data_IF_934789009037
#
_entry.id   IF_934789009037
#
_cell.length_a   1.000
_cell.length_b   1.000
_cell.length_c   1.000
_cell.angle_alpha   90.00
_cell.angle_beta   90.00
_cell.angle_gamma   90.00
#
_symmetry.space_group_name_H-M   'P 1'
#
loop_
_entity.id
_entity.type
_entity.pdbx_description
1 polymer ?
#
# COMPACT_ATOMS: atom_id res chain seq x y z
N UNK A 1 -14.66 -7.56 13.94
CA UNK A 1 -14.71 -6.21 13.78
C UNK A 1 -16.02 -5.41 14.62
N UNK A 2 -15.80 -4.21 15.75
CA UNK A 2 -16.95 -4.11 16.26
C UNK A 2 -17.77 -2.93 15.26
N UNK A 3 -18.56 -3.55 15.53
CA UNK A 3 -19.44 -2.17 13.74
C UNK A 3 -20.39 -1.27 15.02
N UNK A 4 -20.34 -0.14 15.29
CA UNK A 4 -21.18 1.26 15.97
C UNK A 4 -21.55 1.87 15.12
N UNK A 5 -22.58 2.80 15.53
CA UNK A 5 -23.19 3.71 14.79
C UNK A 5 -23.50 4.94 16.08
N UNK A 6 -22.68 6.20 16.12
CA UNK A 6 -23.52 7.20 17.59
C UNK A 6 -24.89 6.97 17.61
N UNK A 7 -25.24 6.95 18.59
CA UNK A 7 -26.73 7.40 18.97
C UNK A 7 -26.69 8.17 19.86
N UNK A 8 -25.64 8.79 20.52
CA UNK A 8 -25.87 10.08 21.37
C UNK A 8 -24.79 10.47 22.10
N UNK A 9 -24.43 12.03 21.59
CA UNK A 9 -23.05 12.77 22.12
C UNK A 9 -22.44 12.10 22.83
N UNK A 10 -22.99 11.90 24.49
CA UNK A 10 -22.24 12.39 25.63
C UNK A 10 -21.23 10.65 25.45
N UNK A 11 -21.72 9.83 24.32
CA UNK A 11 -20.69 8.61 24.18
C UNK A 11 -20.11 8.18 22.42
N UNK A 12 -19.85 9.33 22.08
CA UNK A 12 -19.33 9.32 21.04
C UNK A 12 -17.71 8.91 20.47
N UNK A 13 -17.39 8.92 21.71
CA UNK A 13 -15.78 8.91 22.60
C UNK A 13 -15.50 7.25 22.87
N UNK A 14 -16.95 6.89 23.41
CA UNK A 14 -16.70 4.99 23.90
C UNK A 14 -16.10 4.56 23.04
N UNK A 15 -16.85 4.42 21.40
CA UNK A 15 -16.37 2.88 20.91
C UNK A 15 -14.78 3.20 21.20
N UNK A 16 -13.77 4.17 20.57
CA UNK A 16 -12.66 3.93 20.78
C UNK A 16 -12.11 3.73 21.76
N UNK A 17 -12.00 3.90 23.08
CA UNK A 17 -11.90 3.12 24.52
C UNK A 17 -12.19 1.98 24.50
N UNK A 18 -12.72 1.15 23.73
CA UNK A 18 -13.07 -0.45 23.34
C UNK A 18 -12.04 -1.12 23.43
N UNK A 19 -11.68 -2.33 24.31
CA UNK A 19 -10.74 -3.06 24.07
C UNK A 19 -10.94 -3.89 22.88
N UNK A 20 -10.68 -3.72 21.78
CA UNK A 20 -11.08 -4.66 20.28
C UNK A 20 -9.60 -4.22 19.66
N UNK A 21 -9.52 -5.33 19.32
CA UNK A 21 -8.28 -4.98 18.06
C UNK A 21 -8.95 -4.67 16.96
N UNK A 22 -10.06 -4.47 15.97
CA UNK A 22 -10.70 -3.41 15.28
C UNK A 22 -12.20 -3.00 15.39
N UNK A 23 -12.28 -1.71 15.31
CA UNK A 23 -13.48 -0.87 15.32
C UNK A 23 -13.75 -0.38 14.36
N UNK A 24 -15.17 -0.53 13.46
CA UNK A 24 -15.86 0.25 12.63
C UNK A 24 -17.05 1.00 13.63
N UNK A 25 -16.73 2.17 12.86
CA UNK A 25 -17.40 3.57 13.97
C UNK A 25 -17.84 4.47 12.68
N UNK A 26 -19.40 5.18 12.35
CA UNK A 26 -20.06 6.19 12.14
C UNK A 26 -20.38 6.72 13.03
N UNK A 27 -20.04 8.41 12.60
CA UNK A 27 -20.15 9.10 13.86
C UNK A 27 -20.25 10.48 12.97
N UNK A 28 -20.88 11.39 13.57
CA UNK A 28 -21.05 12.87 13.67
C UNK A 28 -20.17 13.64 13.78
N UNK A 29 -19.66 14.09 13.09
CA UNK A 29 -17.45 14.78 14.04
C UNK A 29 -18.21 16.36 14.44
N UNK A 30 -19.38 16.74 14.19
CA UNK A 30 -19.70 17.94 14.95
C UNK A 30 -20.44 17.91 15.95
N UNK A 31 -20.73 16.78 16.43
CA UNK A 31 -20.94 16.38 17.61
C UNK A 31 -19.40 16.18 18.70
N UNK A 32 -18.71 16.05 18.17
CA UNK A 32 -16.84 16.06 18.97
C UNK A 32 -16.80 17.48 19.28
N UNK A 33 -16.36 17.55 20.46
CA UNK A 33 -15.70 19.17 20.82
C UNK A 33 -13.66 18.99 20.89
N UNK A 34 -13.64 19.88 21.32
CA UNK A 34 -12.04 20.00 21.37
C UNK A 34 -11.52 19.07 22.73
N UNK A 35 -12.15 19.26 23.76
CA UNK A 35 -11.64 19.04 24.91
C UNK A 35 -12.08 16.77 24.88
N UNK A 36 -12.64 16.48 24.06
CA UNK A 36 -13.11 15.21 23.89
C UNK A 36 -11.84 14.39 23.68
N UNK A 37 -10.78 15.14 22.74
CA UNK A 37 -9.65 14.12 22.08
C UNK A 37 -8.82 14.45 23.48
N UNK A 38 -8.77 14.74 24.20
CA UNK A 38 -7.49 15.57 25.16
C UNK A 38 -7.40 13.82 26.12
N UNK A 39 -8.41 12.85 26.06
CA UNK A 39 -8.98 11.87 26.99
C UNK A 39 -8.96 10.49 25.67
N UNK A 40 -9.45 10.62 24.90
CA UNK A 40 -9.53 9.92 23.97
C UNK A 40 -8.21 8.36 24.14
N UNK A 41 -8.64 7.46 24.50
CA UNK A 41 -7.63 6.36 24.66
C UNK A 41 -7.96 5.49 23.39
N UNK A 42 -7.38 5.56 22.36
CA UNK A 42 -7.53 4.68 20.93
C UNK A 42 -7.15 3.38 21.06
N UNK A 43 -7.65 2.35 21.55
CA UNK A 43 -6.89 0.63 21.40
C UNK A 43 -6.72 -0.23 20.75
N UNK A 44 -7.40 0.30 19.18
CA UNK A 44 -7.69 -0.58 18.13
C UNK A 44 -6.49 -0.07 17.51
N UNK A 45 -6.29 -1.31 16.65
CA UNK A 45 -5.04 -1.41 15.46
C UNK A 45 -5.67 -1.23 14.27
N UNK A 46 -6.82 -1.25 14.16
CA UNK A 46 -7.75 -1.23 12.71
C UNK A 46 -8.60 -0.04 13.14
N UNK A 47 -8.60 0.92 12.10
CA UNK A 47 -9.75 1.91 12.31
C UNK A 47 -10.59 1.71 11.00
N UNK A 48 -11.62 1.55 11.21
CA UNK A 48 -12.87 2.00 9.81
C UNK A 48 -13.67 3.23 10.44
N UNK A 49 -13.67 4.00 9.92
CA UNK A 49 -14.05 5.30 10.44
C UNK A 49 -15.35 6.09 9.23
N UNK A 50 -16.65 6.22 9.74
CA UNK A 50 -17.03 7.07 8.37
C UNK A 50 -17.51 8.48 9.22
N UNK A 51 -17.46 9.29 8.71
CA UNK A 51 -17.38 11.07 9.66
C UNK A 51 -18.36 11.29 8.09
N UNK A 52 -19.66 11.94 8.89
CA UNK A 52 -20.71 12.76 8.59
C UNK A 52 -20.71 14.06 9.47
N UNK A 53 -21.15 14.75 8.64
CA UNK A 53 -21.47 16.91 9.28
C UNK A 53 -22.56 16.97 9.43
N UNK A 54 -23.34 16.49 10.32
CA UNK A 54 -24.38 17.84 10.12
C UNK A 54 -24.54 19.47 10.25
N UNK A 55 -24.91 19.82 9.34
CA UNK A 55 -24.97 21.51 8.67
C UNK A 55 -25.72 22.19 10.21
N UNK A 56 -25.12 22.00 11.30
CA UNK A 56 -25.84 23.07 12.49
C UNK A 56 -24.70 23.93 12.51
N UNK A 57 -25.40 25.32 12.46
CA UNK A 57 -24.62 26.51 12.44
C UNK A 57 -23.42 27.06 13.53
N UNK A 58 -23.77 26.01 14.69
CA UNK A 58 -23.14 26.61 15.61
C UNK A 58 -22.27 24.82 16.23
N UNK A 59 -22.04 24.13 15.21
CA UNK A 59 -20.68 23.37 15.03
C UNK A 59 -19.63 23.73 15.47
N UNK A 60 -18.41 22.99 15.89
CA UNK A 60 -17.16 23.33 15.39
C UNK A 60 -17.22 22.91 14.43
N UNK A 61 -15.87 23.97 14.02
CA UNK A 61 -14.79 23.65 12.53
C UNK A 61 -14.51 22.00 12.41
N UNK A 62 -15.18 21.36 11.66
CA UNK A 62 -15.11 19.96 11.45
C UNK A 62 -13.27 19.66 11.26
N UNK A 63 -12.85 20.73 10.11
CA UNK A 63 -11.23 20.22 9.91
C UNK A 63 -10.77 20.30 11.46
N UNK A 64 -11.15 21.45 11.90
CA UNK A 64 -10.25 21.25 13.44
C UNK A 64 -10.32 19.75 14.13
N UNK A 65 -11.90 19.54 14.56
CA UNK A 65 -11.82 17.95 14.60
C UNK A 65 -11.23 16.74 14.54
N UNK A 66 -10.98 17.20 12.84
CA UNK A 66 -10.76 15.56 12.40
C UNK A 66 -8.93 16.16 12.43
N UNK A 67 -8.62 17.39 12.12
CA UNK A 67 -6.58 17.20 12.77
C UNK A 67 -6.68 16.77 13.90
N UNK A 68 -7.47 17.55 15.22
CA UNK A 68 -7.52 16.81 16.84
C UNK A 68 -7.37 15.16 16.44
N UNK A 69 -9.03 14.06 15.91
CA UNK A 69 -8.50 13.34 15.92
C UNK A 69 -7.42 12.29 15.12
N UNK A 70 -6.70 13.06 14.23
CA UNK A 70 -5.74 12.37 13.55
C UNK A 70 -3.91 12.93 14.64
N UNK A 71 -4.21 14.10 15.15
CA UNK A 71 -2.92 14.31 16.50
C UNK A 71 -3.04 13.31 17.50
N UNK A 72 -4.34 12.62 17.93
CA UNK A 72 -4.84 11.66 18.75
C UNK A 72 -4.63 10.32 17.78
N UNK A 73 -4.66 10.14 17.15
CA UNK A 73 -4.28 8.40 16.32
C UNK A 73 -2.53 8.45 16.18
N UNK A 74 -1.86 9.99 16.03
CA UNK A 74 -0.50 10.05 15.83
C UNK A 74 0.37 9.47 17.55
N UNK A 75 -0.43 10.32 18.20
CA UNK A 75 0.16 10.02 19.41
C UNK A 75 -0.14 8.53 20.04
N UNK A 76 -0.80 8.04 19.46
CA UNK A 76 -1.06 6.04 19.90
C UNK A 76 -0.29 5.44 19.07
N UNK A 77 0.32 5.31 17.70
CA UNK A 77 1.48 5.42 17.66
C UNK A 77 1.48 3.81 17.09
N UNK A 78 0.13 3.16 17.00
CA UNK A 78 0.05 1.25 17.07
C UNK A 78 -0.72 1.34 15.86
N UNK A 79 -0.82 2.16 15.12
CA UNK A 79 -2.21 1.93 13.85
C UNK A 79 -1.32 0.94 13.06
N UNK A 80 -2.19 0.10 12.59
CA UNK A 80 -1.74 -0.82 11.09
C UNK A 80 -2.89 -0.67 9.68
N UNK A 81 -3.89 -0.33 10.05
CA UNK A 81 -5.08 -0.12 9.44
C UNK A 81 -5.86 1.00 9.79
N UNK A 82 -6.12 2.06 9.01
CA UNK A 82 -7.10 3.24 8.51
C UNK A 82 -7.74 3.58 7.60
N UNK A 83 -9.18 3.30 7.78
CA UNK A 83 -9.77 3.66 6.68
C UNK A 83 -10.67 4.96 6.97
N UNK A 84 -10.60 6.08 6.55
CA UNK A 84 -11.37 7.09 6.68
C UNK A 84 -12.41 7.54 5.57
N UNK A 85 -13.83 7.63 5.56
CA UNK A 85 -14.39 7.91 5.03
C UNK A 85 -15.29 9.35 4.92
N UNK A 86 -15.85 9.80 4.10
CA UNK A 86 -16.69 10.99 4.74
C UNK A 86 -18.24 10.84 3.75
N UNK A 87 -18.86 11.20 4.45
CA UNK A 87 -20.58 10.84 4.23
C UNK A 87 -20.97 12.40 3.96
N UNK A 88 -22.43 13.18 3.17
CA UNK A 88 -22.87 14.16 3.54
C UNK A 88 -22.27 15.51 3.73
N UNK A 89 -21.25 15.72 3.26
CA UNK A 89 -20.54 17.40 3.80
C UNK A 89 -20.76 18.24 3.13
N UNK A 90 -22.49 18.79 3.05
CA UNK A 90 -22.24 20.28 2.55
C UNK A 90 -21.21 20.49 1.88
N UNK A 91 -21.01 20.77 0.72
CA UNK A 91 -19.60 21.35 -0.31
C UNK A 91 -19.78 22.95 -0.68
N UNK A 92 -20.17 23.41 0.69
CA UNK A 92 -20.60 24.95 0.99
C UNK A 92 -19.19 25.77 1.37
N UNK A 93 -18.42 25.05 2.14
CA UNK A 93 -17.43 25.74 2.52
C UNK A 93 -16.31 26.36 1.83
N UNK A 94 -16.54 26.87 1.22
CA UNK A 94 -15.23 27.95 0.13
C UNK A 94 -14.47 28.14 1.44
N UNK A 95 -13.05 28.19 1.77
CA UNK A 95 -12.04 29.16 2.16
C UNK A 95 -12.07 27.88 3.91
N UNK A 96 -11.86 26.76 3.60
CA UNK A 96 -11.42 25.89 5.10
C UNK A 96 -10.19 25.92 4.84
N UNK A 97 -9.04 26.24 5.65
CA UNK A 97 -7.73 25.99 5.51
C UNK A 97 -7.25 24.75 5.79
N UNK A 98 -7.27 23.79 5.14
CA UNK A 98 -6.73 22.39 4.97
C UNK A 98 -5.60 21.88 5.63
N UNK A 99 -4.80 22.94 5.74
CA UNK A 99 -3.05 22.90 5.80
C UNK A 99 -3.13 22.47 7.31
N UNK A 100 -3.94 22.46 8.37
CA UNK A 100 -3.75 21.55 9.96
C UNK A 100 -4.17 20.56 9.58
N UNK A 101 -5.38 20.44 9.04
CA UNK A 101 -5.54 18.57 8.55
C UNK A 101 -4.33 17.49 7.44
N UNK A 102 -3.84 18.67 6.80
CA UNK A 102 -2.60 18.05 6.19
C UNK A 102 -1.43 17.72 6.92
N UNK A 103 -0.89 18.76 7.86
CA UNK A 103 -0.33 18.27 8.68
C UNK A 103 -0.37 17.20 9.79
N UNK A 104 -1.71 17.21 10.31
CA UNK A 104 -2.08 16.44 11.16
C UNK A 104 -2.07 14.73 10.60
N UNK A 105 -2.63 14.90 9.36
CA UNK A 105 -2.67 13.49 8.68
C UNK A 105 -0.92 13.09 8.52
N UNK A 106 -0.10 13.86 8.37
CA UNK A 106 1.34 13.93 7.87
C UNK A 106 2.21 13.20 9.19
N UNK A 107 1.47 13.40 10.14
CA UNK A 107 2.00 13.29 11.06
C UNK A 107 1.50 12.02 11.69
N UNK A 108 0.32 11.91 11.69
CA UNK A 108 -0.03 10.56 11.48
C UNK A 108 0.50 9.24 10.84
N UNK A 109 0.72 9.50 10.11
CA UNK A 109 1.48 8.74 8.77
C UNK A 109 2.97 8.44 9.56
N UNK A 110 3.71 9.36 9.90
CA UNK A 110 4.90 9.34 10.10
C UNK A 110 5.07 8.94 11.61
N UNK A 111 3.92 8.72 12.68
CA UNK A 111 4.17 8.08 14.16
C UNK A 111 3.96 6.90 13.94
N UNK A 112 2.94 6.46 13.21
CA UNK A 112 2.52 4.95 12.46
C UNK A 112 3.27 4.10 12.32
N UNK A 113 4.56 3.79 12.34
CA UNK A 113 5.44 3.13 11.68
C UNK A 113 4.69 1.52 11.21
N UNK A 114 3.85 0.98 11.69
CA UNK A 114 3.23 -0.22 11.70
C UNK A 114 2.10 -0.01 10.80
N UNK A 115 1.20 1.24 10.53
CA UNK A 115 0.69 1.30 9.19
C UNK A 115 0.96 0.53 8.28
N UNK A 116 -0.01 -0.37 7.37
CA UNK A 116 -0.21 -1.04 6.58
C UNK A 116 -1.22 -0.60 5.58
N UNK A 117 -2.34 0.12 5.71
CA UNK A 117 -3.10 0.30 5.18
C UNK A 117 -3.81 1.24 5.33
N UNK A 118 -3.61 2.54 4.87
CA UNK A 118 -4.13 3.62 4.64
C UNK A 118 -5.53 4.06 3.61
N UNK A 119 -6.38 4.12 3.63
CA UNK A 119 -7.80 4.72 3.29
C UNK A 119 -8.14 5.67 3.11
N UNK A 120 -8.16 6.72 2.06
CA UNK A 120 -8.76 7.85 2.35
C UNK A 120 -9.61 8.26 1.03
N UNK A 121 -10.41 7.05 0.49
CA UNK A 121 -10.46 7.18 -0.92
C UNK A 121 -11.95 8.03 -0.92
N UNK A 122 -12.40 8.23 0.00
CA UNK A 122 -13.91 9.07 0.11
C UNK A 122 -13.70 9.83 0.98
N UNK A 123 -12.36 10.92 0.35
CA UNK A 123 -11.88 12.25 1.75
C UNK A 123 -11.57 13.13 0.65
N UNK A 124 -12.02 12.95 -0.53
CA UNK A 124 -11.85 14.36 -1.60
C UNK A 124 -12.44 15.27 -1.22
N UNK A 125 -13.48 15.61 -0.46
CA UNK A 125 -13.39 16.93 0.21
C UNK A 125 -12.23 17.68 1.34
N UNK A 126 -11.69 17.02 1.62
CA UNK A 126 -10.47 17.79 2.20
C UNK A 126 -9.16 18.01 1.75
N UNK A 127 -8.99 17.38 0.58
CA UNK A 127 -7.50 17.27 0.00
C UNK A 127 -7.64 18.33 -1.42
N UNK A 128 -6.83 19.29 -1.70
CA UNK A 128 -6.66 19.70 -2.64
C UNK A 128 -5.63 18.76 -3.25
N UNK A 129 -6.29 17.33 -3.90
CA UNK A 129 -4.78 16.57 -4.10
C UNK A 129 -4.01 16.52 -5.45
N UNK A 130 -4.31 18.22 -5.79
CA UNK A 130 -3.10 18.38 -6.93
C UNK A 130 -1.79 18.85 -6.21
N UNK A 131 -2.88 19.98 -4.61
CA UNK A 131 -1.47 20.61 -4.03
C UNK A 131 -0.97 19.91 -2.88
N UNK A 132 -2.08 19.17 -2.33
CA UNK A 132 -1.55 18.63 -1.01
C UNK A 132 -0.92 16.98 -1.25
N UNK A 133 -1.16 16.45 -2.40
CA UNK A 133 -0.49 14.74 -2.41
C UNK A 133 0.96 14.93 -2.38
N UNK A 134 1.68 15.58 -2.96
CA UNK A 134 3.18 15.53 -2.99
C UNK A 134 3.39 15.54 -1.25
N UNK A 135 3.12 16.46 -0.44
CA UNK A 135 3.38 16.20 1.12
C UNK A 135 3.51 14.84 1.75
N UNK A 136 1.85 14.52 1.40
CA UNK A 136 1.37 13.35 2.03
C UNK A 136 2.28 12.13 1.04
N UNK A 137 2.67 11.91 0.01
CA UNK A 137 3.46 11.16 -0.94
C UNK A 137 4.90 11.28 -0.11
N UNK A 138 5.64 12.11 0.23
CA UNK A 138 6.64 12.37 0.55
C UNK A 138 6.42 11.82 2.12
N UNK A 139 5.94 11.85 3.23
CA UNK A 139 6.03 11.39 4.12
C UNK A 139 5.65 9.81 4.19
N UNK A 140 5.24 8.95 3.13
CA UNK A 140 4.87 7.41 2.88
C UNK A 140 6.08 7.48 2.25
N UNK A 141 7.28 7.99 1.52
CA UNK A 141 8.18 7.47 0.81
C UNK A 141 9.16 6.72 1.73
N UNK A 142 9.51 6.97 2.70
CA UNK A 142 10.29 6.43 4.01
C UNK A 142 9.56 5.05 4.97
N UNK A 143 8.65 5.35 4.72
CA UNK A 143 7.30 4.82 5.43
C UNK A 143 7.86 3.50 5.59
N UNK A 144 8.00 2.63 6.94
CA UNK A 144 8.64 1.34 7.00
C UNK A 144 7.62 0.30 6.76
N UNK A 145 6.14 0.16 7.07
CA UNK A 145 4.94 -0.55 7.37
C UNK A 145 4.14 -0.38 5.82
N UNK A 146 4.02 0.83 5.64
CA UNK A 146 3.27 0.94 5.22
C UNK A 146 2.87 0.05 3.03
N UNK A 147 1.89 -0.39 2.65
CA UNK A 147 1.84 -1.05 1.80
C UNK A 147 1.09 -0.47 0.74
N UNK A 148 -0.58 -0.33 0.98
CA UNK A 148 -0.94 0.23 0.83
C UNK A 148 -2.12 1.33 0.65
N UNK A 149 -2.13 2.57 -0.28
CA UNK A 149 -2.76 3.68 0.26
C UNK A 149 -3.39 4.12 -1.12
N UNK A 150 -4.98 4.03 -0.68
CA UNK A 150 -5.96 4.65 -1.24
C UNK A 150 -6.22 5.91 -0.80
N UNK A 151 -7.31 6.48 -1.94
CA UNK A 151 -6.93 8.00 -2.61
C UNK A 151 -8.18 8.16 -3.09
N UNK A 152 -8.80 9.40 -3.39
CA UNK A 152 -9.95 9.42 -4.69
C UNK A 152 -8.91 10.11 -5.95
N UNK A 153 -9.64 9.99 -7.37
CA UNK A 153 -9.36 9.82 -8.18
C UNK A 153 -7.95 10.94 -8.49
N UNK A 154 -7.12 10.58 -9.23
CA UNK A 154 -6.10 11.65 -9.88
C UNK A 154 -6.80 11.94 -11.12
N UNK A 155 -7.07 13.38 -11.60
CA UNK A 155 -6.98 13.88 -12.60
C UNK A 155 -8.34 14.44 -13.42
N UNK A 156 -8.38 15.43 -14.41
CA UNK A 156 -9.60 16.07 -14.55
C UNK A 156 -10.53 15.70 -14.70
N UNK A 157 -10.83 14.36 -14.85
CA UNK A 157 -12.32 13.57 -14.44
C UNK A 157 -12.71 13.69 -12.90
N UNK A 158 -12.16 14.50 -11.96
CA UNK A 158 -12.15 14.64 -10.91
C UNK A 158 -13.37 15.60 -10.69
N UNK A 159 -13.11 16.55 -11.79
CA UNK A 159 -14.40 17.80 -11.98
C UNK A 159 -15.47 17.39 -12.59
N UNK A 160 -16.49 16.10 -12.63
CA UNK A 160 -17.58 16.43 -13.26
C UNK A 160 -18.39 17.46 -13.79
N UNK A 161 -17.93 18.66 -13.62
CA UNK A 161 -18.66 20.28 -13.71
C UNK A 161 -18.15 20.09 -15.15
N UNK A 162 -19.57 20.20 -15.87
CA UNK A 162 -18.96 20.70 -16.95
C UNK A 162 -18.51 22.13 -17.85
N UNK A 163 -17.45 22.44 -17.08
CA UNK A 163 -16.95 24.23 -17.76
C UNK A 163 -15.51 23.61 -17.62
N UNK A 164 -15.02 23.77 -18.74
CA UNK A 164 -13.55 23.98 -19.30
C UNK A 164 -12.56 23.35 -18.88
N UNK A 165 -11.98 21.62 -19.47
CA UNK A 165 -11.37 20.73 -19.63
C UNK A 165 -9.88 21.14 -19.96
N UNK A 166 -9.70 22.32 -20.19
CA UNK A 166 -8.28 22.84 -20.68
C UNK A 166 -7.35 23.57 -19.28
N UNK A 167 -8.27 23.92 -18.44
CA UNK A 167 -7.12 24.17 -17.11
C UNK A 167 -6.81 23.08 -15.85
N UNK A 168 -7.60 21.92 -15.98
CA UNK A 168 -7.30 21.29 -15.28
C UNK A 168 -6.24 20.17 -15.91
N UNK A 169 -5.91 19.68 -16.70
CA UNK A 169 -4.43 19.36 -17.44
C UNK A 169 -3.31 19.34 -17.19
N UNK A 170 -2.77 20.42 -16.88
CA UNK A 170 -1.62 21.17 -16.66
C UNK A 170 -1.14 21.08 -15.12
N UNK A 171 -2.11 20.89 -13.87
CA UNK A 171 -1.96 21.16 -12.88
C UNK A 171 -1.70 19.54 -12.12
N UNK A 172 -1.81 18.92 -13.24
CA UNK A 172 -2.03 16.88 -12.93
C UNK A 172 -0.89 16.29 -12.73
N UNK A 173 0.26 17.05 -14.09
CA UNK A 173 1.20 15.99 -14.19
C UNK A 173 1.91 15.44 -13.03
N UNK A 174 2.20 17.03 -12.19
CA UNK A 174 3.23 17.12 -11.00
C UNK A 174 2.69 16.18 -9.85
N UNK A 175 1.61 15.93 -10.03
CA UNK A 175 1.33 14.83 -9.42
C UNK A 175 1.34 13.13 -9.60
N UNK A 176 1.33 13.00 -10.71
CA UNK A 176 1.96 11.71 -11.22
C UNK A 176 3.56 11.72 -10.99
N UNK A 177 4.25 12.67 -10.92
CA UNK A 177 5.51 12.91 -11.07
C UNK A 177 6.12 12.65 -9.40
N UNK A 178 5.00 13.56 -8.59
CA UNK A 178 5.27 13.22 -7.10
C UNK A 178 5.13 11.16 -6.54
N UNK A 179 3.66 11.08 -7.23
CA UNK A 179 3.50 9.64 -7.18
C UNK A 179 4.54 8.39 -7.77
N UNK A 180 5.48 9.06 -9.11
CA UNK A 180 6.55 8.17 -9.17
C UNK A 180 7.82 8.32 -8.22
N UNK A 181 7.80 9.59 -8.04
CA UNK A 181 8.63 9.81 -6.51
C UNK A 181 8.81 8.79 -5.57
N UNK A 182 7.27 8.58 -4.80
CA UNK A 182 7.06 7.95 -3.94
C UNK A 182 7.32 6.22 -4.27
N UNK A 183 6.69 5.78 -5.42
CA UNK A 183 6.69 4.42 -6.23
C UNK A 183 8.42 3.98 -6.06
N UNK A 184 9.00 4.85 -6.41
CA UNK A 184 10.53 4.49 -6.70
C UNK A 184 11.63 4.38 -5.21
N UNK A 185 10.92 4.93 -4.30
CA UNK A 185 11.45 5.12 -2.66
C UNK A 185 11.16 4.11 -1.70
N UNK A 186 10.10 3.73 -1.81
CA UNK A 186 8.96 2.85 -1.56
C UNK A 186 8.58 1.64 -2.11
N UNK A 187 8.97 0.99 -2.87
CA UNK A 187 9.03 0.22 -3.82
C UNK A 187 7.59 -0.90 -3.27
N UNK A 188 7.43 -0.99 -1.47
CA UNK A 188 6.71 -1.72 -1.51
C UNK A 188 5.02 -1.66 -1.20
N UNK A 189 4.88 -0.05 -1.38
CA UNK A 189 3.66 -0.05 -1.54
C UNK A 189 2.87 0.40 -2.94
N UNK A 190 1.70 0.24 -2.90
CA UNK A 190 0.75 0.23 -3.81
C UNK A 190 -0.35 1.07 -3.89
N UNK A 191 -0.28 2.09 -4.36
CA UNK A 191 -1.27 2.92 -4.41
C UNK A 191 -2.74 3.00 -5.09
N UNK A 192 -3.75 3.00 -5.09
CA UNK A 192 -4.73 2.39 -5.42
C UNK A 192 -5.50 4.11 -5.77
N UNK A 193 -6.57 4.38 -6.58
CA UNK A 193 -7.52 5.40 -6.79
C UNK A 193 -9.03 4.54 -6.93
N UNK A 194 -10.21 5.16 -7.80
CA UNK A 194 -11.62 4.66 -7.71
C UNK A 194 -11.57 3.44 -9.25
N UNK A 195 -10.60 4.00 -10.15
CA UNK A 195 -10.26 3.25 -11.42
C UNK A 195 -9.23 1.98 -11.21
N UNK A 196 -9.18 1.69 -9.59
CA UNK A 196 -8.02 0.68 -9.49
C UNK A 196 -6.91 0.83 -9.10
N UNK A 197 -5.73 0.37 -9.65
CA UNK A 197 -4.16 0.70 -9.26
C UNK A 197 -3.54 1.93 -9.83
N UNK A 198 -3.39 3.01 -9.69
CA UNK A 198 -3.18 4.37 -10.39
C UNK A 198 -2.62 4.26 -11.48
N UNK A 199 -2.51 4.55 -12.35
CA UNK A 199 -1.86 4.59 -13.63
C UNK A 199 -1.91 5.88 -14.32
N UNK A 200 -0.59 6.44 -15.41
CA UNK A 200 -0.93 7.29 -16.51
C UNK A 200 -0.93 6.26 -17.69
N UNK A 201 -0.55 5.17 -18.16
CA UNK A 201 -0.75 4.23 -18.98
C UNK A 201 1.22 4.34 -19.13
N UNK A 202 2.17 5.08 -18.68
CA UNK A 202 3.40 5.22 -19.17
C UNK A 202 4.60 5.17 -18.29
N UNK A 203 5.01 5.91 -17.45
CA UNK A 203 5.98 5.96 -16.70
C UNK A 203 5.45 5.36 -14.85
N UNK A 204 4.34 5.44 -15.08
CA UNK A 204 3.75 4.92 -13.64
C UNK A 204 3.91 3.56 -13.53
N UNK A 205 3.25 2.83 -14.54
CA UNK A 205 3.17 1.16 -14.80
C UNK A 205 4.60 0.67 -14.82
N UNK A 206 5.42 1.53 -15.56
CA UNK A 206 7.12 0.85 -15.70
C UNK A 206 7.65 0.86 -14.26
N UNK A 207 7.40 1.85 -13.18
CA UNK A 207 7.59 1.45 -11.87
C UNK A 207 7.18 0.25 -11.00
N UNK A 208 6.03 0.33 -11.18
CA UNK A 208 5.46 -0.76 -11.00
C UNK A 208 5.59 -2.69 -11.14
N UNK A 209 5.45 -1.85 -12.81
CA UNK A 209 6.51 -3.52 -13.32
C UNK A 209 7.70 -4.21 -12.26
N UNK A 210 8.47 -2.75 -12.63
CA UNK A 210 9.66 -2.75 -11.75
C UNK A 210 9.67 -3.60 -10.39
N UNK A 211 8.94 -2.84 -9.52
CA UNK A 211 8.66 -3.05 -8.13
C UNK A 211 8.01 -4.39 -7.89
N UNK A 212 6.93 -5.06 -8.86
CA UNK A 212 6.56 -6.15 -8.67
C UNK A 212 7.87 -7.27 -8.89
N UNK A 213 8.52 -7.14 -10.09
CA UNK A 213 9.72 -7.75 -10.17
C UNK A 213 10.60 -7.87 -8.91
N UNK A 214 11.13 -6.84 -8.65
CA UNK A 214 11.76 -6.76 -7.21
C UNK A 214 11.49 -7.31 -6.31
N UNK A 215 10.30 -7.45 -5.96
CA UNK A 215 9.27 -8.16 -4.90
C UNK A 215 9.26 -9.20 -4.81
N UNK A 216 8.99 -9.56 -5.80
CA UNK A 216 8.67 -11.32 -6.18
C UNK A 216 10.29 -12.09 -6.18
N UNK A 217 11.28 -10.97 -6.51
CA UNK A 217 12.95 -11.87 -6.89
C UNK A 217 12.94 -12.06 -5.03
N UNK A 218 12.98 -11.14 -3.89
CA UNK A 218 12.94 -11.03 -2.69
C UNK A 218 12.13 -12.12 -2.02
N UNK A 219 10.81 -12.46 -2.64
CA UNK A 219 9.80 -13.89 -1.93
C UNK A 219 10.53 -14.25 -2.54
N UNK A 220 11.16 -14.73 -3.73
CA UNK A 220 11.32 -16.51 -3.95
C UNK A 220 12.65 -16.52 -3.05
N UNK A 221 13.59 -16.13 -2.57
CA UNK A 221 14.86 -15.72 -1.91
C UNK A 221 13.92 -16.65 -0.05
N UNK A 222 13.22 -15.99 0.49
CA UNK A 222 12.44 -16.38 1.79
C UNK A 222 11.84 -17.64 1.48
N UNK A 223 10.95 -17.85 0.39
CA UNK A 223 11.03 -19.29 -0.19
C UNK A 223 11.87 -20.13 -0.75
N UNK A 224 12.24 -21.01 0.30
CA UNK A 224 13.17 -21.90 -0.18
C UNK A 224 12.41 -23.52 -1.05
N UNK A 225 11.65 -22.95 -2.01
CA UNK A 225 11.21 -23.73 -2.98
C UNK A 225 12.00 -24.77 -3.98
N UNK A 226 11.73 -26.19 -4.21
CA UNK A 226 12.82 -26.44 -5.20
C UNK A 226 12.98 -26.05 -6.33
N UNK A 227 11.88 -25.20 -6.87
CA UNK A 227 11.70 -24.89 -8.08
C UNK A 227 12.66 -23.52 -8.14
N UNK A 228 12.92 -23.18 -7.30
CA UNK A 228 13.64 -21.59 -7.16
C UNK A 228 15.32 -21.60 -8.10
N UNK A 229 15.73 -22.64 -8.20
CA UNK A 229 16.59 -22.40 -9.44
C UNK A 229 16.32 -22.45 -10.62
N UNK A 230 14.87 -23.23 -11.11
CA UNK A 230 14.62 -23.10 -12.60
C UNK A 230 14.05 -21.40 -12.62
N UNK A 231 13.18 -20.85 -11.96
CA UNK A 231 12.62 -19.80 -11.97
C UNK A 231 13.42 -18.73 -11.94
N UNK A 232 14.72 -18.67 -11.51
CA UNK A 232 15.99 -17.93 -11.35
C UNK A 232 16.23 -18.38 -12.84
N UNK A 233 16.66 -19.16 -13.31
CA UNK A 233 17.62 -19.56 -14.79
C UNK A 233 16.92 -18.80 -16.06
N UNK A 234 15.36 -19.63 -16.06
CA UNK A 234 14.25 -18.89 -16.87
C UNK A 234 14.21 -17.48 -17.15
N UNK A 235 14.23 -16.57 -15.29
CA UNK A 235 13.63 -15.31 -16.18
C UNK A 235 15.16 -14.52 -16.22
N UNK A 236 16.45 -15.34 -15.65
CA UNK A 236 17.76 -14.63 -16.71
C UNK A 236 17.99 -14.69 -18.22
N UNK A 237 17.63 -16.39 -19.01
CA UNK A 237 17.23 -16.52 -19.71
C UNK A 237 16.33 -15.39 -20.77
N UNK A 238 15.29 -15.73 -19.94
CA UNK A 238 14.19 -15.28 -20.62
C UNK A 238 13.91 -13.08 -20.29
N UNK A 239 13.15 -12.93 -19.40
CA UNK A 239 12.68 -11.07 -19.10
C UNK A 239 14.04 -10.29 -18.47
N UNK A 240 15.04 -10.85 -18.16
CA UNK A 240 15.97 -10.18 -17.74
C UNK A 240 17.46 -10.12 -19.18
N UNK A 241 17.16 -11.01 -19.64
CA UNK A 241 18.67 -10.88 -20.78
C UNK A 241 18.77 -9.77 -21.84
N UNK A 242 17.31 -8.90 -21.70
CA UNK A 242 17.29 -7.82 -22.60
C UNK A 242 16.72 -6.66 -21.47
N UNK A 243 17.52 -6.52 -20.36
CA UNK A 243 17.23 -6.09 -19.12
C UNK A 243 18.84 -5.83 -18.11
N UNK A 244 19.04 -4.66 -17.93
CA UNK A 244 20.69 -5.02 -17.63
C UNK A 244 20.44 -4.83 -15.91
N UNK A 245 19.19 -4.12 -15.40
CA UNK A 245 19.11 -3.92 -14.42
C UNK A 245 18.28 -5.05 -13.51
N UNK A 246 16.88 -5.59 -14.45
CA UNK A 246 16.20 -7.00 -13.86
C UNK A 246 17.49 -8.54 -13.79
N UNK A 247 18.31 -8.17 -14.62
CA UNK A 247 19.35 -9.07 -14.59
C UNK A 247 20.52 -9.05 -13.70
N UNK A 248 20.70 -7.49 -13.43
CA UNK A 248 21.84 -7.23 -11.92
C UNK A 248 21.38 -7.74 -10.78
N UNK A 249 19.84 -7.82 -10.54
CA UNK A 249 18.74 -7.39 -9.29
C UNK A 249 18.77 -9.09 -9.18
N UNK A 250 18.21 -10.15 -9.90
CA UNK A 250 18.51 -11.15 -10.05
C UNK A 250 19.72 -12.01 -9.57
N UNK A 251 21.10 -11.41 -10.06
CA UNK A 251 22.16 -11.93 -9.86
C UNK A 251 22.34 -11.86 -8.24
N UNK A 252 22.13 -10.19 -7.21
CA UNK A 252 22.00 -9.59 -6.43
C UNK A 252 21.46 -10.59 -5.08
N UNK A 253 20.27 -10.97 -5.58
CA UNK A 253 19.57 -11.72 -4.42
C UNK A 253 19.67 -13.21 -4.81
N UNK A 254 19.82 -14.07 -5.92
CA UNK A 254 20.09 -15.40 -6.18
C UNK A 254 21.45 -15.67 -6.39
N UNK A 255 22.58 -14.98 -5.88
CA UNK A 255 24.19 -15.57 -5.58
C UNK A 255 24.12 -16.73 -5.91
N UNK A 256 23.66 -17.26 -4.74
CA UNK A 256 23.73 -18.91 -4.12
C UNK A 256 22.69 -19.69 -5.26
N UNK A 257 21.96 -19.71 -5.65
CA UNK A 257 21.34 -20.52 -7.14
C UNK A 257 22.03 -20.44 -8.00
N UNK A 258 22.87 -19.46 -8.46
CA UNK A 258 23.63 -19.23 -9.36
C UNK A 258 24.89 -20.01 -9.62
N UNK A 259 25.68 -20.16 -8.08
CA UNK A 259 26.75 -21.18 -7.46
C UNK A 259 26.22 -22.69 -7.94
N UNK A 260 24.99 -22.56 -7.31
CA UNK A 260 24.16 -24.68 -7.38
C UNK A 260 24.56 -24.50 -8.79
N UNK A 261 23.49 -23.65 -10.00
CA UNK A 261 23.74 -23.68 -11.31
C UNK A 261 25.02 -24.23 -12.01
N UNK A 262 26.04 -23.25 -11.39
CA UNK A 262 26.88 -23.35 -12.07
C UNK A 262 27.99 -25.27 -11.66
N UNK A 263 27.56 -25.17 -10.62
CA UNK A 263 28.55 -26.80 -9.56
C UNK A 263 27.98 -27.94 -9.90
N UNK A 264 26.44 -28.13 -9.94
CA UNK A 264 25.34 -28.60 -10.85
C UNK A 264 25.34 -29.23 -11.85
N UNK A 265 26.78 -28.44 -12.78
CA UNK A 265 26.76 -29.08 -14.19
C UNK A 265 28.37 -29.79 -13.70
N UNK A 266 28.76 -30.57 -12.55
CA UNK A 266 29.68 -31.16 -12.07
C UNK A 266 29.45 -32.51 -13.06
N UNK A 267 30.26 -33.15 -13.65
CA UNK A 267 29.73 -34.07 -14.92
C UNK A 267 29.16 -35.15 -14.00
N UNK A 268 27.96 -35.50 -14.08
CA UNK A 268 27.50 -36.79 -13.44
C UNK A 268 28.06 -38.01 -13.80
N UNK A 269 28.86 -38.55 -12.79
CA UNK A 269 29.09 -39.87 -13.30
C UNK A 269 28.79 -40.49 -14.02
N UNK A 270 29.03 -40.90 -15.71
CA UNK A 270 28.65 -41.94 -16.34
C UNK A 270 29.01 -43.17 -14.94
N UNK A 271 27.65 -43.80 -15.20
CA UNK A 271 27.52 -44.85 -14.70
C UNK A 271 27.91 -46.38 -15.22
N UNK A 272 28.96 -46.66 -15.05
CA UNK A 272 29.48 -47.67 -16.45
C UNK A 272 28.25 -48.51 -16.56
N UNK A 273 27.97 -48.83 -17.85
CA UNK A 273 27.46 -49.58 -18.20
C UNK A 273 27.39 -51.21 -17.67
N UNK A 274 26.04 -51.68 -17.33
CA UNK A 274 26.48 -52.75 -16.48
C UNK A 274 27.22 -53.88 -17.72
N UNK A 275 28.08 -54.72 -17.32
CA UNK A 275 28.58 -55.30 -18.11
C UNK A 275 27.89 -56.37 -18.65
N UNK A 276 27.19 -57.01 -19.95
CA UNK A 276 26.55 -58.03 -19.71
C UNK A 276 27.62 -59.64 -19.76
N UNK A 277 26.94 -59.87 -18.32
CA UNK A 277 27.92 -61.05 -18.48
C UNK A 277 27.14 -62.24 -18.94
N UNK A 278 28.03 -62.64 -19.92
CA UNK A 278 27.60 -63.69 -20.95
C UNK A 278 27.94 -64.91 -20.01
N UNK A 279 26.89 -65.23 -20.00
CA UNK A 279 26.85 -66.95 -19.37
C UNK A 279 27.15 -68.03 -20.46
N UNK A 280 27.91 -68.88 -20.20
CA UNK A 280 28.65 -69.80 -21.26
C UNK A 280 27.57 -70.79 -21.03
N UNK A 281 26.22 -70.94 -21.75
CA UNK A 281 25.59 -72.05 -22.48
C UNK A 281 26.39 -73.51 -22.51
N UNK A 282 26.94 -74.01 -21.61
CA UNK A 282 27.11 -75.72 -21.77
C UNK A 282 25.86 -76.45 -22.12
N UNK A 283 25.86 -76.73 -23.98
CA UNK A 283 25.22 -78.30 -23.94
C UNK A 283 26.02 -79.22 -23.12
N UNK A 284 24.97 -80.54 -22.75
CA UNK A 284 25.45 -81.46 -22.79
C UNK A 284 24.94 -82.64 -23.83
N UNK A 285 25.42 -83.51 -24.26
CA UNK A 285 25.30 -84.57 -25.48
C UNK A 285 24.09 -85.75 -24.85
N UNK A 286 22.76 -86.15 -25.82
CA UNK A 286 22.57 -87.24 -25.84
C UNK A 286 21.71 -88.09 -24.87
N UNK A 287 20.57 -88.38 -25.40
CA UNK A 287 20.14 -90.06 -25.51
C UNK A 287 18.62 -89.73 -26.34
#
# INVERSE_FOLDING_TARGET
MLDMCQWDRECAHLPFAAWANSIGYGFDISELRPSDFDGMNILARHLYLEVSEDASFDSPDWGVCLALLFDRMAECGHLETLRLSASDFNIGHDGIDSNHVLQALITLINANSKLKYLDLGNMRILFQWCDDARDIFRAMESHPGLRTFIFDTIGPNAHDSGDDDSFHKEHCDDVYDSLGQLLTRNRFITVYDDNGRCSNGGSIDKVYLRNDFFNGSEKLVTDSTPGRPLLVATSLVGSASRNFHVFAWLLSHHLDVLCELFHGSGPEDIVPAPQETVLPTSMPPVE
#
